data_IF_229356822122
#
_entry.id   IF_229356822122
#
_cell.length_a   1.000
_cell.length_b   1.000
_cell.length_c   1.000
_cell.angle_alpha   90.00
_cell.angle_beta   90.00
_cell.angle_gamma   90.00
#
_symmetry.space_group_name_H-M   'P 1'
#
loop_
_entity.id
_entity.type
_entity.pdbx_description
1 polymer ?
#
# COMPACT_ATOMS: atom_id res chain seq x y z
N UNK A 1 -8.10 53.22 38.27
CA UNK A 1 -8.69 52.00 37.92
C UNK A 1 -9.07 52.45 36.72
N UNK A 2 -9.46 53.59 36.06
CA UNK A 2 -9.62 54.08 34.50
C UNK A 2 -8.40 54.43 33.96
N UNK A 3 -7.19 55.32 34.35
CA UNK A 3 -5.94 55.00 33.86
C UNK A 3 -5.18 53.98 33.32
N UNK A 4 -5.58 52.70 34.77
CA UNK A 4 -4.97 51.28 33.79
C UNK A 4 -5.34 50.83 32.78
N UNK A 5 -6.57 50.77 32.85
CA UNK A 5 -7.35 50.09 31.67
C UNK A 5 -7.52 50.76 30.67
N UNK A 6 -7.22 51.89 30.22
CA UNK A 6 -6.55 52.66 29.05
C UNK A 6 -5.25 52.35 28.81
N UNK A 7 -4.76 52.20 29.37
CA UNK A 7 -3.00 51.65 28.72
C UNK A 7 -3.23 50.69 28.27
N UNK A 8 -4.12 49.45 29.41
CA UNK A 8 -4.05 48.38 28.78
C UNK A 8 -5.09 48.15 27.12
N UNK A 9 -5.96 48.76 27.07
CA UNK A 9 -6.19 48.61 26.00
C UNK A 9 -5.75 49.80 25.01
N UNK A 10 -4.58 50.47 25.19
CA UNK A 10 -3.71 50.82 24.24
C UNK A 10 -2.51 49.95 23.65
N UNK A 11 -2.38 49.31 25.06
CA UNK A 11 -1.55 48.13 24.70
C UNK A 11 -1.42 47.06 23.77
N UNK A 12 -3.13 46.55 23.53
CA UNK A 12 -4.03 45.73 22.97
C UNK A 12 -4.14 45.84 21.41
N UNK A 13 -4.28 47.50 21.58
CA UNK A 13 -4.67 47.93 20.04
C UNK A 13 -3.03 48.38 19.11
N UNK A 14 -2.02 48.92 20.27
CA UNK A 14 -0.58 48.47 19.17
C UNK A 14 -0.29 47.02 18.91
N UNK A 15 -0.67 46.33 19.88
CA UNK A 15 -0.32 44.87 19.72
C UNK A 15 -0.97 44.54 18.43
N UNK A 16 -2.41 44.72 18.22
CA UNK A 16 -3.27 43.85 17.26
C UNK A 16 -2.52 44.75 15.90
N UNK A 17 -1.87 46.02 15.94
CA UNK A 17 -1.54 46.74 14.70
C UNK A 17 -0.24 46.04 14.69
N UNK A 18 0.38 45.91 15.14
CA UNK A 18 1.74 45.32 14.84
C UNK A 18 1.48 43.93 14.18
N UNK A 19 0.72 43.15 14.50
CA UNK A 19 0.19 41.56 14.07
C UNK A 19 -0.32 41.81 12.86
N UNK A 20 -1.54 42.96 12.58
CA UNK A 20 -1.44 43.17 11.08
C UNK A 20 -0.62 43.81 10.24
N UNK A 21 0.37 44.40 10.70
CA UNK A 21 1.66 44.99 10.20
C UNK A 21 2.51 43.79 9.27
N UNK A 22 2.68 43.21 10.47
CA UNK A 22 4.20 41.76 10.17
C UNK A 22 2.82 40.84 9.48
N UNK A 23 1.66 40.43 9.29
CA UNK A 23 0.71 39.21 8.53
C UNK A 23 0.78 40.40 7.13
N UNK A 24 0.27 41.67 6.92
CA UNK A 24 0.51 42.19 5.27
C UNK A 24 1.41 42.68 4.77
N UNK A 25 2.97 42.55 5.41
CA UNK A 25 4.32 42.27 5.29
C UNK A 25 4.73 40.98 4.62
N UNK A 26 4.44 39.93 5.22
CA UNK A 26 4.13 38.66 4.72
C UNK A 26 3.86 38.35 3.57
N UNK A 27 2.61 38.82 3.60
CA UNK A 27 1.66 38.64 2.72
C UNK A 27 2.43 39.24 1.21
N UNK A 28 3.20 40.60 1.03
CA UNK A 28 3.82 41.26 0.35
C UNK A 28 4.54 40.69 -0.13
N UNK A 29 5.44 40.38 0.89
CA UNK A 29 6.61 39.56 0.30
C UNK A 29 6.56 37.84 -0.40
N UNK A 30 5.56 37.25 0.33
CA UNK A 30 5.08 35.76 -0.54
C UNK A 30 4.50 36.35 -1.57
N UNK A 31 3.69 37.01 -2.16
CA UNK A 31 3.35 37.39 -3.37
C UNK A 31 4.53 38.63 -4.31
N UNK A 32 5.73 39.20 -3.82
CA UNK A 32 6.57 39.49 -4.92
C UNK A 32 7.67 38.19 -5.10
N UNK A 33 7.83 37.10 -4.07
CA UNK A 33 8.55 36.62 -4.74
C UNK A 33 8.36 35.82 -6.03
N UNK A 34 8.79 36.27 -7.43
CA UNK A 34 8.37 36.47 -8.32
C UNK A 34 8.53 34.99 -9.71
N UNK A 35 7.75 35.41 -10.77
CA UNK A 35 7.56 34.32 -11.11
C UNK A 35 8.56 33.31 -12.37
N UNK A 36 10.02 34.01 -11.36
CA UNK A 36 11.01 33.54 -11.96
C UNK A 36 12.18 32.41 -10.88
N UNK A 37 10.77 31.79 -10.32
CA UNK A 37 11.37 30.41 -9.16
C UNK A 37 10.90 29.43 -10.23
N UNK A 38 11.32 28.59 -9.98
CA UNK A 38 10.65 27.65 -11.22
C UNK A 38 9.38 27.02 -10.58
N UNK A 39 8.39 26.65 -11.14
CA UNK A 39 6.90 26.14 -10.60
C UNK A 39 6.68 25.35 -9.81
N UNK A 40 7.32 25.21 -8.84
CA UNK A 40 7.19 23.89 -8.05
C UNK A 40 7.92 24.91 -6.40
N UNK A 41 6.95 25.64 -5.90
CA UNK A 41 6.40 25.33 -4.63
C UNK A 41 5.74 24.51 -4.84
N UNK A 42 5.62 23.27 -5.05
CA UNK A 42 3.80 22.50 -5.01
C UNK A 42 3.18 22.15 -3.53
N UNK A 43 2.05 23.28 -3.72
CA UNK A 43 1.08 23.52 -2.44
C UNK A 43 1.09 22.15 -1.49
N UNK A 44 2.08 22.99 -0.38
CA UNK A 44 1.83 21.40 0.66
C UNK A 44 0.38 20.81 1.08
N UNK A 45 -1.00 21.76 0.16
CA UNK A 45 -1.90 20.92 0.81
C UNK A 45 -2.15 19.70 -0.16
N UNK A 46 -1.79 20.49 -1.45
CA UNK A 46 -1.33 19.18 -2.74
C UNK A 46 -0.75 17.91 -2.74
N UNK A 47 0.15 18.54 -2.00
CA UNK A 47 1.12 17.26 -1.81
C UNK A 47 0.60 16.20 -0.55
N UNK A 48 -0.25 16.70 0.39
CA UNK A 48 -0.44 16.09 1.26
C UNK A 48 -1.80 15.22 0.85
N UNK A 49 -2.68 16.02 -0.20
CA UNK A 49 -3.56 15.18 -0.29
C UNK A 49 -3.07 14.07 -1.45
N UNK A 50 -2.09 14.33 -2.78
CA UNK A 50 -1.34 13.65 -3.56
C UNK A 50 -0.55 11.87 -2.59
N UNK A 51 -0.57 12.46 -1.28
CA UNK A 51 0.57 11.32 -0.58
C UNK A 51 -0.77 10.64 0.17
N UNK A 52 -1.66 10.93 0.52
CA UNK A 52 -2.86 10.16 1.37
C UNK A 52 -3.65 9.37 0.13
N UNK A 53 -3.80 9.77 -0.68
CA UNK A 53 -4.06 8.77 -2.28
C UNK A 53 -3.26 7.89 -2.57
N UNK A 54 -2.01 8.14 -2.64
CA UNK A 54 -0.97 7.48 -2.86
C UNK A 54 -1.15 6.16 -1.65
N UNK A 55 -1.19 6.43 -0.43
CA UNK A 55 -0.90 5.42 0.41
C UNK A 55 -2.16 4.51 0.47
N UNK A 56 -3.64 5.34 0.59
CA UNK A 56 -4.89 4.61 0.32
C UNK A 56 -4.95 2.96 -0.53
N UNK A 57 -4.08 3.21 -2.47
CA UNK A 57 -3.48 3.23 -3.00
C UNK A 57 -2.80 2.07 -2.65
N UNK A 58 -1.76 2.20 -2.00
CA UNK A 58 -0.48 0.93 -1.44
C UNK A 58 -1.68 -0.07 -0.77
N UNK A 59 -2.19 0.76 0.16
CA UNK A 59 -2.85 -0.31 1.60
C UNK A 59 -4.18 -1.38 0.45
N UNK A 60 -4.44 -1.01 -0.16
CA UNK A 60 -5.71 -1.26 -1.52
C UNK A 60 -4.50 -2.89 -2.12
N UNK A 61 -3.81 -2.25 -2.45
CA UNK A 61 -3.07 -3.10 -3.52
C UNK A 61 -2.31 -4.20 -2.46
N UNK A 62 -1.99 -4.14 -1.11
CA UNK A 62 -1.36 -4.74 -0.34
C UNK A 62 -1.98 -5.74 -0.20
N UNK A 63 -3.10 -5.47 0.48
CA UNK A 63 -4.90 -6.47 1.22
C UNK A 63 -5.13 -6.92 -0.38
N UNK A 64 -4.88 -6.87 -1.82
CA UNK A 64 -5.84 -7.60 -2.71
C UNK A 64 -4.49 -9.21 -2.94
N UNK A 65 -2.73 -8.44 -2.68
CA UNK A 65 -1.75 -9.34 -3.13
C UNK A 65 -2.03 -10.24 -2.26
N UNK A 66 -2.35 -10.17 -0.09
CA UNK A 66 -2.25 -10.83 0.71
C UNK A 66 -3.76 -11.88 0.84
N UNK A 67 -4.51 -11.76 -0.02
CA UNK A 67 -5.42 -12.11 -0.51
C UNK A 67 -5.25 -13.49 -1.68
N UNK A 68 -4.67 -13.00 -2.75
CA UNK A 68 -4.57 -13.58 -3.69
C UNK A 68 -3.41 -14.84 -3.08
N UNK A 69 -2.62 -14.71 -2.55
CA UNK A 69 -1.13 -15.46 -2.36
C UNK A 69 -1.77 -16.33 -1.17
N UNK A 70 -2.79 -16.19 -0.20
CA UNK A 70 -3.81 -17.37 0.27
C UNK A 70 -4.50 -18.19 -0.68
N UNK A 71 -5.16 -17.54 -1.47
CA UNK A 71 -5.83 -18.19 -2.56
C UNK A 71 -4.99 -19.33 -3.33
N UNK A 72 -3.88 -18.58 -3.76
CA UNK A 72 -2.88 -19.22 -4.26
C UNK A 72 -2.52 -20.60 -3.74
N UNK A 73 -2.77 -20.23 -2.09
CA UNK A 73 -1.99 -21.13 -1.53
C UNK A 73 -2.73 -22.62 -1.55
N UNK A 74 -3.50 -22.10 -1.08
CA UNK A 74 -5.24 -23.06 -1.09
C UNK A 74 -5.50 -23.90 -2.32
N UNK A 75 -5.44 -22.71 -3.19
CA UNK A 75 -5.42 -23.82 -5.08
C UNK A 75 -4.59 -24.96 -5.14
N UNK A 76 -3.44 -24.72 -4.86
CA UNK A 76 -2.10 -25.50 -5.40
C UNK A 76 -2.22 -26.45 -4.16
N UNK A 77 -2.09 -26.09 -2.72
CA UNK A 77 -3.39 -27.33 -2.39
C UNK A 77 -4.21 -28.38 -2.32
N UNK A 78 -4.62 -27.87 -2.57
CA UNK A 78 -5.68 -28.63 -3.13
C UNK A 78 -5.86 -29.46 -4.48
N UNK A 79 -4.94 -28.58 -5.48
CA UNK A 79 -4.49 -29.91 -6.93
C UNK A 79 -3.66 -30.85 -6.31
N UNK A 80 -2.52 -30.36 -5.21
CA UNK A 80 -1.77 -31.51 -4.55
C UNK A 80 -2.35 -32.90 -3.96
N UNK A 81 -3.28 -32.47 -3.35
CA UNK A 81 -4.28 -33.49 -2.54
C UNK A 81 -4.92 -34.31 -3.78
N UNK A 82 -5.65 -33.68 -4.54
CA UNK A 82 -6.35 -34.15 -5.38
C UNK A 82 -5.87 -34.80 -7.00
N UNK A 83 -4.59 -34.50 -6.88
CA UNK A 83 -3.75 -35.51 -8.06
C UNK A 83 -2.72 -36.83 -6.93
N UNK A 84 -2.81 -36.21 -5.95
CA UNK A 84 -2.18 -37.68 -5.00
C UNK A 84 -3.23 -38.70 -4.85
N UNK A 85 -4.64 -38.33 -4.32
CA UNK A 85 -5.69 -38.99 -4.63
C UNK A 85 -5.99 -39.58 -5.80
N UNK A 86 -6.10 -39.09 -7.04
CA UNK A 86 -6.23 -39.86 -7.83
C UNK A 86 -4.93 -40.81 -7.86
N UNK A 87 -3.86 -40.37 -7.99
CA UNK A 87 -2.97 -41.28 -8.43
C UNK A 87 -3.04 -42.52 -7.56
N UNK A 88 -3.55 -42.49 -6.07
CA UNK A 88 -3.91 -43.47 -5.27
C UNK A 88 -4.98 -44.40 -6.16
N UNK A 89 -5.81 -43.93 -6.53
CA UNK A 89 -6.94 -44.64 -7.00
C UNK A 89 -6.41 -45.36 -7.95
N UNK A 90 -5.68 -44.66 -9.32
CA UNK A 90 -5.07 -45.58 -10.08
C UNK A 90 -4.46 -46.61 -9.72
N UNK A 91 -3.58 -46.28 -9.07
CA UNK A 91 -2.96 -47.88 -8.92
C UNK A 91 -3.23 -48.78 -8.23
N UNK A 92 -4.59 -48.37 -7.15
CA UNK A 92 -5.45 -49.58 -6.74
C UNK A 92 -6.02 -50.18 -7.89
N UNK A 93 -6.80 -49.49 -9.08
CA UNK A 93 -7.34 -50.13 -10.09
C UNK A 93 -6.39 -50.83 -11.16
N UNK A 94 -5.01 -50.19 -11.00
CA UNK A 94 -4.22 -51.43 -11.72
C UNK A 94 -3.79 -52.23 -10.89
N UNK A 95 -3.70 -52.52 -9.47
CA UNK A 95 -3.65 -53.80 -8.50
C UNK A 95 -4.33 -55.00 -9.45
N UNK A 96 -6.22 -53.97 -9.19
CA UNK A 96 -6.99 -55.19 -9.66
C UNK A 96 -6.82 -55.89 -10.71
N UNK A 97 -6.35 -54.92 -11.91
CA UNK A 97 -6.44 -55.47 -13.65
C UNK A 97 -5.11 -55.90 -13.78
N UNK A 98 -4.62 -56.87 -14.31
CA UNK A 98 -3.26 -57.59 -14.83
C UNK A 98 -2.07 -56.28 -15.81
N UNK A 99 -2.83 -55.08 -15.70
CA UNK A 99 -2.17 -54.28 -16.19
C UNK A 99 -0.25 -53.90 -15.64
N UNK A 100 0.43 -53.98 -16.35
CA UNK A 100 1.80 -53.60 -15.82
C UNK A 100 2.02 -51.92 -15.75
N UNK A 101 2.46 -51.59 -14.57
CA UNK A 101 2.89 -50.47 -14.11
C UNK A 101 4.57 -50.09 -15.53
N UNK A 102 4.14 -49.21 -15.88
CA UNK A 102 5.47 -48.09 -17.03
C UNK A 102 5.76 -47.21 -15.68
N UNK A 103 7.01 -47.08 -14.84
CA UNK A 103 7.32 -46.12 -14.29
C UNK A 103 7.22 -45.42 -14.52
N UNK A 104 6.67 -43.81 -13.67
CA UNK A 104 6.40 -42.16 -14.17
C UNK A 104 8.27 -42.34 -14.56
N UNK A 105 8.00 -41.30 -15.75
CA UNK A 105 9.58 -40.73 -16.72
C UNK A 105 9.70 -39.60 -15.79
N UNK A 106 11.18 -39.40 -16.21
CA UNK A 106 11.94 -38.34 -15.19
C UNK A 106 11.00 -37.15 -15.21
N UNK A 107 10.42 -36.64 -16.13
CA UNK A 107 9.46 -35.19 -16.58
C UNK A 107 8.39 -35.19 -15.46
N UNK A 108 7.72 -36.73 -15.52
CA UNK A 108 6.42 -36.32 -14.19
C UNK A 108 7.13 -36.89 -13.01
N UNK A 109 8.73 -37.35 -12.75
CA UNK A 109 8.68 -37.52 -11.39
C UNK A 109 9.12 -35.87 -10.63
N UNK A 110 10.34 -35.25 -11.49
CA UNK A 110 10.46 -34.05 -11.43
C UNK A 110 9.40 -32.89 -11.50
N UNK A 111 8.27 -33.25 -11.87
CA UNK A 111 7.17 -32.47 -11.75
C UNK A 111 6.06 -32.86 -10.61
N UNK A 112 6.34 -34.30 -10.08
CA UNK A 112 5.85 -34.04 -8.36
C UNK A 112 7.00 -33.37 -7.33
N UNK A 113 8.48 -33.58 -7.89
CA UNK A 113 8.83 -32.91 -6.35
C UNK A 113 8.95 -31.69 -7.16
N UNK A 114 8.81 -30.72 -7.86
CA UNK A 114 8.17 -29.13 -7.98
C UNK A 114 7.12 -29.05 -7.45
N UNK A 115 6.04 -30.01 -7.10
CA UNK A 115 5.19 -29.77 -6.50
C UNK A 115 5.29 -29.91 -4.95
N UNK A 116 5.86 -30.74 -4.45
CA UNK A 116 5.97 -30.44 -2.86
C UNK A 116 7.12 -29.66 -2.46
N UNK A 117 7.72 -28.67 -3.09
CA UNK A 117 9.02 -27.93 -2.91
C UNK A 117 8.51 -26.22 -2.37
N UNK A 118 7.22 -26.08 -2.97
CA UNK A 118 6.75 -24.89 -2.68
C UNK A 118 5.36 -24.55 -1.63
N UNK A 119 5.87 -24.29 -0.41
CA UNK A 119 4.70 -24.01 0.59
C UNK A 119 5.61 -22.52 1.68
#
# INVERSE_FOLDING_TARGET
MESAVNKLEAMFQKAESDLNYIEQKLEFEIRKRHPDSPPSQEDPVKLLEQLSAAKLRYKSLSAQLEKITVEQKESIASIQSTLANTMKMVQQLQQHTDLKLLPLSEEEQTSLQQLEYKV
#
